data_IF_668921358818
#
_entry.id   IF_668921358818
#
_cell.length_a   1.000
_cell.length_b   1.000
_cell.length_c   1.000
_cell.angle_alpha   90.00
_cell.angle_beta   90.00
_cell.angle_gamma   90.00
#
_symmetry.space_group_name_H-M   'P 1'
#
loop_
_entity.id
_entity.type
_entity.pdbx_description
1 polymer ?
#
# COMPACT_ATOMS: atom_id res chain seq x y z
N UNK A 1 -61.92 -9.70 -46.21
CA UNK A 1 -60.51 -8.68 -45.61
C UNK A 1 -59.38 -8.69 -44.75
N UNK A 2 -58.49 -9.31 -45.46
CA UNK A 2 -56.61 -9.43 -44.44
C UNK A 2 -56.27 -8.46 -44.24
N UNK A 3 -55.70 -7.66 -43.10
CA UNK A 3 -54.48 -7.06 -43.09
C UNK A 3 -53.33 -7.33 -43.10
N UNK A 4 -52.11 -6.86 -43.79
CA UNK A 4 -51.01 -7.73 -43.75
C UNK A 4 -50.08 -6.78 -42.46
N UNK A 5 -49.24 -7.28 -41.84
CA UNK A 5 -48.46 -7.19 -41.01
C UNK A 5 -47.52 -6.45 -41.58
N UNK A 6 -46.79 -5.14 -41.20
CA UNK A 6 -45.58 -4.92 -41.06
C UNK A 6 -44.76 -5.22 -39.69
N UNK A 7 -43.34 -5.84 -40.56
CA UNK A 7 -42.19 -6.13 -39.44
C UNK A 7 -41.27 -4.98 -39.56
N UNK A 8 -40.97 -4.56 -38.39
CA UNK A 8 -40.33 -3.60 -38.69
C UNK A 8 -39.40 -3.65 -37.85
N UNK A 9 -38.13 -3.71 -38.87
CA UNK A 9 -37.26 -4.03 -38.18
C UNK A 9 -36.09 -2.95 -37.48
N UNK A 10 -36.18 -2.88 -36.29
CA UNK A 10 -35.34 -2.14 -35.41
C UNK A 10 -33.91 -2.18 -35.65
N UNK A 11 -33.12 -1.39 -36.66
CA UNK A 11 -31.35 -1.48 -36.80
C UNK A 11 -30.84 -1.10 -35.58
N UNK A 12 -30.53 -1.68 -33.93
CA UNK A 12 -29.65 -1.40 -32.57
C UNK A 12 -28.74 -0.80 -33.13
N UNK A 13 -28.26 0.52 -33.50
CA UNK A 13 -27.16 1.30 -33.86
C UNK A 13 -26.10 0.81 -32.36
N UNK A 14 -25.53 0.19 -31.88
CA UNK A 14 -24.77 -0.12 -30.63
C UNK A 14 -23.47 1.08 -31.40
N UNK A 15 -23.52 1.62 -30.45
CA UNK A 15 -21.66 2.99 -30.10
C UNK A 15 -20.94 2.16 -30.23
N UNK A 16 -19.73 1.85 -30.57
CA UNK A 16 -18.58 1.26 -30.89
C UNK A 16 -17.93 2.59 -29.99
N UNK A 17 -18.37 2.03 -28.70
CA UNK A 17 -17.12 2.53 -27.76
C UNK A 17 -15.79 1.84 -28.60
N UNK A 18 -15.09 2.61 -29.36
CA UNK A 18 -13.51 2.67 -29.36
C UNK A 18 -12.82 2.80 -27.95
N UNK A 19 -12.98 1.72 -27.19
CA UNK A 19 -11.83 1.46 -26.12
C UNK A 19 -10.94 1.60 -26.21
N UNK A 20 -9.68 2.38 -26.86
CA UNK A 20 -8.36 2.47 -26.81
C UNK A 20 -7.89 0.96 -25.86
N UNK A 21 -7.92 -0.11 -26.31
CA UNK A 21 -6.92 -1.05 -25.62
C UNK A 21 -5.82 -0.98 -25.99
N UNK A 22 -4.85 -0.22 -25.00
CA UNK A 22 -3.52 -0.06 -25.34
C UNK A 22 -3.09 -1.50 -25.04
N UNK A 23 -3.06 -2.43 -25.98
CA UNK A 23 -2.15 -3.84 -26.11
C UNK A 23 -1.34 -3.60 -25.41
N UNK A 24 -0.77 -3.86 -23.92
CA UNK A 24 -0.01 -3.80 -23.07
C UNK A 24 0.74 -5.28 -23.63
N UNK A 25 1.45 -5.70 -24.34
CA UNK A 25 2.54 -6.66 -24.78
C UNK A 25 2.98 -6.98 -23.55
N UNK A 26 2.76 -8.24 -23.03
CA UNK A 26 3.03 -8.94 -22.09
C UNK A 26 4.13 -9.11 -21.91
N UNK A 27 5.23 -8.79 -22.23
CA UNK A 27 6.40 -8.45 -22.19
C UNK A 27 7.22 -8.32 -20.29
N UNK A 28 6.95 -8.75 -19.95
CA UNK A 28 8.19 -8.61 -18.45
C UNK A 28 8.86 -7.51 -17.82
N UNK A 29 7.37 -6.58 -18.29
CA UNK A 29 7.15 -4.74 -17.59
C UNK A 29 7.34 -5.24 -16.07
N UNK A 30 8.28 -4.44 -15.21
CA UNK A 30 7.22 -4.50 -14.12
C UNK A 30 7.31 -2.85 -13.79
N UNK A 31 5.55 -2.78 -13.66
CA UNK A 31 4.88 -1.89 -13.79
C UNK A 31 4.10 -1.80 -11.70
N UNK A 32 4.71 -0.38 -12.13
CA UNK A 32 4.24 0.54 -10.56
C UNK A 32 3.41 1.25 -10.58
N UNK A 33 2.19 1.33 -10.89
CA UNK A 33 1.29 2.07 -11.26
C UNK A 33 0.19 2.27 -9.20
N UNK A 34 -0.01 3.61 -9.36
CA UNK A 34 -0.46 4.24 -8.48
C UNK A 34 -2.09 3.63 -7.46
N UNK A 35 -2.10 3.22 -6.49
CA UNK A 35 -3.88 2.60 -5.89
C UNK A 35 -4.27 3.89 -5.50
N UNK A 36 -5.34 3.80 -5.90
CA UNK A 36 -6.18 5.15 -5.51
C UNK A 36 -7.28 4.66 -4.70
N UNK A 37 -7.94 5.56 -3.62
CA UNK A 37 -9.20 5.04 -3.19
C UNK A 37 -9.90 6.16 -2.88
N UNK A 38 -10.85 6.96 -3.30
CA UNK A 38 -11.73 8.48 -3.33
C UNK A 38 -12.02 7.90 -1.58
N UNK A 39 -11.82 7.11 -0.72
CA UNK A 39 -11.89 7.39 0.97
C UNK A 39 -11.11 5.90 1.75
N UNK A 40 -10.94 5.88 2.68
CA UNK A 40 -10.36 5.09 3.19
C UNK A 40 -11.29 3.64 3.05
N UNK A 41 -10.61 2.80 2.55
CA UNK A 41 -10.99 1.00 2.52
C UNK A 41 -11.26 0.39 4.27
N UNK A 42 -10.00 1.41 4.97
CA UNK A 42 -9.62 0.46 6.05
C UNK A 42 -9.54 1.49 7.04
N UNK A 43 -10.65 1.13 8.31
CA UNK A 43 -11.21 1.96 9.38
C UNK A 43 -10.47 1.23 10.42
N UNK A 44 -10.45 1.90 12.28
CA UNK A 44 -10.73 1.68 13.00
C UNK A 44 -11.70 -0.22 13.52
N UNK A 45 -12.51 -0.07 13.15
CA UNK A 45 -13.79 -1.65 12.82
C UNK A 45 -12.85 -3.02 12.14
N UNK A 46 -11.72 -2.58 11.11
CA UNK A 46 -10.78 -3.47 10.79
C UNK A 46 -9.99 -4.37 11.83
N UNK A 47 -10.38 -5.24 12.30
CA UNK A 47 -9.86 -5.93 13.25
C UNK A 47 -8.36 -6.48 12.83
N UNK A 48 -8.02 -6.55 11.81
CA UNK A 48 -6.48 -6.82 11.56
C UNK A 48 -5.63 -5.47 10.68
N UNK A 49 -5.87 -4.93 11.33
CA UNK A 49 -5.34 -2.89 11.01
C UNK A 49 -4.38 -2.77 11.91
N UNK A 50 -3.13 -2.39 11.88
CA UNK A 50 -2.26 -1.96 12.93
C UNK A 50 -1.58 -0.82 12.18
N UNK A 51 -1.22 0.09 13.46
CA UNK A 51 -1.32 -0.27 14.77
C UNK A 51 -2.27 -0.39 15.35
N UNK A 52 -2.52 -0.71 16.30
CA UNK A 52 -3.60 -0.92 16.99
C UNK A 52 -3.76 -0.72 18.31
N UNK A 53 -4.98 -0.25 19.33
CA UNK A 53 -5.06 -0.25 20.60
C UNK A 53 -4.49 -1.73 21.59
N UNK A 54 -3.71 -1.05 22.08
CA UNK A 54 -3.41 -2.78 23.11
C UNK A 54 -4.75 -3.20 23.84
N UNK A 55 -5.65 -4.17 24.50
CA UNK A 55 -6.23 -4.28 25.18
C UNK A 55 -5.54 -5.42 26.37
N UNK A 56 -6.46 -4.96 27.63
CA UNK A 56 -6.05 -5.42 28.73
C UNK A 56 -6.59 -5.16 30.05
N UNK A 57 -6.93 -5.66 31.17
CA UNK A 57 -6.99 -5.34 32.50
C UNK A 57 -6.45 -4.42 33.41
N UNK A 58 -4.90 -4.15 33.17
CA UNK A 58 -4.68 -3.11 33.49
C UNK A 58 -3.89 -1.95 32.25
N UNK A 59 -4.38 -1.94 31.15
CA UNK A 59 -3.63 -0.98 29.71
C UNK A 59 -5.25 -0.01 29.95
N UNK A 60 -4.29 1.27 30.58
CA UNK A 60 -5.17 3.16 30.18
C UNK A 60 -4.89 3.30 28.87
N UNK A 61 -3.44 2.79 28.21
CA UNK A 61 -3.84 3.75 26.72
C UNK A 61 -2.39 3.11 26.26
N UNK A 62 -1.82 2.72 24.94
CA UNK A 62 -0.95 2.04 24.61
C UNK A 62 -1.41 1.35 23.10
N UNK A 63 -0.36 1.57 22.27
CA UNK A 63 -0.79 0.67 20.92
C UNK A 63 0.48 -0.50 20.83
N UNK A 64 -0.26 -1.02 20.37
CA UNK A 64 0.41 -2.65 19.95
C UNK A 64 0.75 -2.59 18.44
N UNK A 65 1.63 -3.09 17.48
CA UNK A 65 1.56 -3.07 16.28
C UNK A 65 2.44 -4.57 16.36
N UNK A 66 1.88 -4.89 14.51
CA UNK A 66 2.84 -6.06 14.02
C UNK A 66 3.91 -5.82 13.24
N UNK A 67 4.16 -4.48 12.84
CA UNK A 67 4.91 -3.90 12.12
C UNK A 67 6.39 -3.13 12.60
N UNK A 68 7.04 -3.50 12.89
CA UNK A 68 8.34 -2.80 13.24
C UNK A 68 8.33 -0.93 13.11
N UNK A 69 8.21 -0.69 13.72
CA UNK A 69 8.35 0.96 13.52
C UNK A 69 9.86 1.23 13.55
N UNK A 70 10.30 2.07 12.85
CA UNK A 70 11.77 2.49 12.26
C UNK A 70 11.96 3.12 11.02
N UNK A 71 13.03 3.33 10.45
CA UNK A 71 13.68 3.23 9.33
C UNK A 71 13.31 2.03 8.11
N UNK A 72 13.17 1.67 7.42
CA UNK A 72 13.04 0.87 6.43
C UNK A 72 13.23 1.34 5.10
N UNK A 73 13.85 0.69 4.12
CA UNK A 73 13.96 0.45 3.12
C UNK A 73 13.59 -0.12 1.75
N UNK A 74 13.27 0.40 0.44
CA UNK A 74 12.48 -0.19 -0.55
C UNK A 74 13.90 -0.74 -1.28
N UNK A 75 13.94 -1.62 -1.53
CA UNK A 75 15.25 -2.04 -2.52
C UNK A 75 14.08 -2.72 -3.83
N UNK A 76 14.55 -2.17 -4.86
CA UNK A 76 13.67 -1.93 -6.05
C UNK A 76 14.32 -4.01 -6.33
N UNK A 77 13.50 -4.98 -7.57
CA UNK A 77 13.99 -5.95 -7.48
C UNK A 77 15.26 -6.18 -8.90
N UNK A 78 16.46 -6.55 -8.61
CA UNK A 78 17.13 -6.37 -8.83
C UNK A 78 17.20 -6.87 -11.10
N UNK A 79 15.64 -7.50 -11.21
CA UNK A 79 15.60 -7.45 -12.19
C UNK A 79 15.04 -6.44 -13.41
N UNK A 80 14.37 -5.81 -12.56
CA UNK A 80 14.09 -3.95 -13.15
C UNK A 80 14.94 -3.52 -13.37
N UNK A 81 15.59 -3.13 -14.73
CA UNK A 81 16.38 -2.55 -15.49
C UNK A 81 15.56 -1.03 -15.64
N UNK A 82 14.31 -0.52 -15.29
CA UNK A 82 14.15 0.74 -15.33
C UNK A 82 13.56 0.97 -13.79
N UNK A 83 14.18 0.46 -13.12
CA UNK A 83 13.57 0.26 -11.53
C UNK A 83 14.04 1.64 -11.08
N UNK A 84 14.05 2.93 -10.24
CA UNK A 84 14.63 3.89 -9.38
C UNK A 84 15.19 3.12 -8.84
N UNK A 85 16.05 4.04 -7.68
CA UNK A 85 17.03 3.56 -6.72
C UNK A 85 16.66 2.74 -5.47
N UNK A 86 17.38 3.15 -4.41
CA UNK A 86 16.55 2.49 -3.19
C UNK A 86 15.44 3.50 -2.51
N UNK A 87 14.35 3.61 -2.66
CA UNK A 87 13.57 4.59 -1.77
C UNK A 87 13.62 4.31 -0.10
N UNK A 88 13.39 5.29 0.70
CA UNK A 88 13.48 5.20 2.23
C UNK A 88 12.24 5.89 2.90
N UNK A 89 11.32 4.69 3.48
CA UNK A 89 10.53 5.05 4.48
C UNK A 89 10.51 4.99 6.12
N UNK A 90 10.16 6.03 7.08
CA UNK A 90 10.19 5.91 7.93
C UNK A 90 8.77 5.64 8.66
N UNK A 91 8.13 4.54 9.49
CA UNK A 91 7.38 4.22 10.42
C UNK A 91 7.28 4.77 11.41
N UNK A 92 6.37 5.51 12.08
CA UNK A 92 6.39 5.79 13.85
C UNK A 92 4.91 5.71 13.95
N UNK A 93 5.28 5.61 15.51
CA UNK A 93 3.74 5.06 15.99
C UNK A 93 3.23 6.56 16.70
N UNK A 94 2.10 6.83 15.93
CA UNK A 94 1.54 8.26 15.92
C UNK A 94 0.48 7.82 16.90
N UNK A 95 0.99 8.42 18.54
CA UNK A 95 0.04 8.59 19.63
C UNK A 95 -0.06 7.72 20.55
N UNK A 96 -0.66 8.08 21.79
CA UNK A 96 -1.15 6.82 22.69
C UNK A 96 -2.81 6.14 22.94
N UNK A 97 -3.27 7.41 22.52
CA UNK A 97 -4.65 7.42 22.51
C UNK A 97 -5.33 7.09 20.79
N UNK A 98 -4.60 7.70 19.94
CA UNK A 98 -5.01 7.21 18.57
C UNK A 98 -3.98 6.50 17.64
N UNK A 99 -3.63 4.66 17.89
CA UNK A 99 -2.90 4.06 17.35
C UNK A 99 -2.86 4.61 15.73
N UNK A 100 -2.15 4.98 14.96
CA UNK A 100 -1.55 4.87 13.74
C UNK A 100 -0.23 4.92 13.43
N UNK A 101 0.56 5.11 12.32
CA UNK A 101 1.34 4.97 11.57
C UNK A 101 1.82 6.24 11.18
N UNK A 102 2.61 6.90 11.93
CA UNK A 102 3.26 8.17 11.14
C UNK A 102 3.90 7.41 9.76
N UNK A 103 4.23 8.11 8.92
CA UNK A 103 4.66 7.89 7.74
C UNK A 103 5.14 8.51 6.85
N UNK A 104 6.80 8.78 6.85
CA UNK A 104 7.52 9.96 6.15
C UNK A 104 8.20 9.22 5.01
N UNK A 105 8.52 9.47 3.65
CA UNK A 105 9.34 9.00 2.64
C UNK A 105 10.22 9.97 2.59
N UNK A 106 11.25 9.23 1.35
CA UNK A 106 12.01 10.12 1.19
C UNK A 106 13.22 9.43 -0.05
N UNK A 107 13.73 9.71 -1.36
CA UNK A 107 14.64 9.23 -1.88
C UNK A 107 16.18 8.58 -1.48
N UNK A 108 16.77 9.84 -0.26
CA UNK A 108 17.43 9.54 0.63
C UNK A 108 17.02 9.13 1.94
N UNK A 109 17.72 8.54 3.12
CA UNK A 109 18.00 8.24 4.70
C UNK A 109 18.01 9.64 4.77
N UNK A 110 19.11 10.87 4.93
CA UNK A 110 18.98 11.90 5.42
C UNK A 110 17.87 12.59 5.84
N UNK A 111 17.30 12.52 4.68
CA UNK A 111 15.95 13.36 4.32
C UNK A 111 14.32 13.25 5.16
N UNK A 112 14.59 11.61 5.86
CA UNK A 112 13.76 11.25 6.39
C UNK A 112 13.24 12.09 7.76
N UNK A 113 14.08 13.20 8.25
CA UNK A 113 14.28 14.14 9.29
C UNK A 113 13.38 15.18 9.49
N UNK A 114 13.12 15.48 7.27
CA UNK A 114 13.08 16.97 6.86
C UNK A 114 11.41 16.66 6.40
N UNK A 115 10.88 15.20 6.21
CA UNK A 115 9.95 14.83 5.09
C UNK A 115 8.79 15.02 5.58
N UNK A 116 7.78 15.20 4.94
CA UNK A 116 6.29 15.63 5.33
C UNK A 116 6.12 13.93 5.40
N UNK A 117 5.49 14.33 6.82
CA UNK A 117 4.71 13.32 7.81
C UNK A 117 3.24 12.72 7.27
N UNK A 118 2.82 11.56 7.23
CA UNK A 118 1.72 11.70 6.25
C UNK A 118 1.51 10.27 7.76
N UNK A 119 -0.02 10.26 7.55
CA UNK A 119 -0.97 9.44 8.53
C UNK A 119 -1.46 8.12 7.65
N UNK A 120 -1.16 6.98 8.51
CA UNK A 120 -2.02 5.88 7.84
C UNK A 120 -1.88 4.57 8.94
N UNK A 121 -1.93 3.39 8.35
CA UNK A 121 -2.58 2.12 8.67
C UNK A 121 -1.62 1.14 7.41
N UNK A 122 -1.02 -0.13 8.42
CA UNK A 122 -1.03 -1.46 7.73
C UNK A 122 -2.29 -2.60 8.22
N UNK A 123 -3.15 -2.86 6.79
CA UNK A 123 -4.29 -3.46 6.71
C UNK A 123 -3.66 -5.20 6.59
N UNK A 124 -3.85 -6.12 7.09
CA UNK A 124 -3.82 -7.14 6.63
C UNK A 124 -4.91 -7.88 6.27
N UNK A 125 -5.14 -7.67 4.97
CA UNK A 125 -6.01 -7.74 4.04
C UNK A 125 -6.68 -9.21 3.46
N UNK A 126 -5.79 -9.94 3.73
CA UNK A 126 -5.96 -10.87 3.57
C UNK A 126 -4.95 -12.46 3.35
N UNK A 127 -4.87 -13.51 2.26
CA UNK A 127 -3.85 -14.56 1.76
C UNK A 127 -3.93 -14.77 0.67
N UNK A 128 -3.10 -15.22 0.15
CA UNK A 128 -2.84 -16.22 -1.18
C UNK A 128 -4.04 -17.22 -1.22
N UNK A 129 -4.14 -17.39 -2.47
CA UNK A 129 -5.33 -18.63 -2.69
C UNK A 129 -4.59 -20.24 -1.94
N UNK A 130 -3.73 -20.14 -2.09
CA UNK A 130 -3.07 -21.13 -1.39
C UNK A 130 -2.01 -20.66 -0.42
N UNK A 131 -2.59 -20.11 0.42
CA UNK A 131 -2.34 -19.77 1.79
C UNK A 131 -0.79 -19.53 2.14
N UNK A 132 0.10 -19.33 1.05
CA UNK A 132 1.51 -19.26 1.03
C UNK A 132 1.91 -18.03 1.27
N UNK A 133 0.96 -16.70 1.81
CA UNK A 133 1.44 -15.06 1.76
C UNK A 133 0.30 -14.86 2.48
N UNK A 134 0.86 -14.24 3.31
CA UNK A 134 0.24 -12.99 3.89
C UNK A 134 -0.12 -11.69 2.86
N UNK A 135 -1.01 -11.34 2.96
CA UNK A 135 -1.25 -10.02 1.77
C UNK A 135 -2.05 -9.11 2.90
N UNK A 136 -0.79 -7.65 2.52
CA UNK A 136 -1.39 -6.46 3.73
C UNK A 136 -1.11 -5.16 2.54
N UNK A 137 -1.52 -4.45 2.88
CA UNK A 137 -1.79 -3.11 2.54
C UNK A 137 -1.07 -2.30 3.28
N UNK A 138 -0.27 -0.92 3.19
CA UNK A 138 0.08 -0.07 3.58
C UNK A 138 -0.84 1.07 3.07
N UNK A 139 -1.92 1.71 3.95
CA UNK A 139 -2.85 3.00 3.62
C UNK A 139 -2.01 4.03 3.72
N UNK A 140 -2.14 5.34 2.73
CA UNK A 140 -1.68 6.46 3.58
C UNK A 140 -2.61 7.56 3.09
N UNK A 141 -2.73 8.18 3.65
CA UNK A 141 -3.55 9.65 3.75
C UNK A 141 -4.94 9.01 4.45
N UNK A 142 -5.80 9.76 3.98
CA UNK A 142 -7.03 9.91 4.42
C UNK A 142 -8.16 11.25 3.52
N UNK A 143 -7.94 12.03 3.56
CA UNK A 143 -8.40 13.29 2.66
C UNK A 143 -7.43 13.80 1.99
N UNK A 144 -7.66 14.42 0.44
CA UNK A 144 -9.07 13.43 -0.39
C UNK A 144 -8.90 12.03 -0.63
N UNK A 145 -8.15 11.44 0.03
CA UNK A 145 -8.27 10.36 -0.27
C UNK A 145 -7.26 9.34 0.10
N UNK A 146 -6.97 7.55 -0.31
CA UNK A 146 -6.06 7.32 0.13
C UNK A 146 -5.23 6.53 -0.67
N UNK A 147 -3.77 6.09 -0.43
CA UNK A 147 -3.05 5.89 -1.37
C UNK A 147 -2.20 4.02 -0.88
N UNK A 148 -2.69 3.16 -1.70
CA UNK A 148 -2.37 1.99 -1.21
C UNK A 148 -1.03 1.72 -2.06
N UNK A 149 -0.19 0.88 -0.97
CA UNK A 149 0.72 -0.12 -1.37
C UNK A 149 0.34 -1.19 -1.02
N UNK A 150 0.96 -2.47 -2.11
CA UNK A 150 0.41 -4.06 -1.49
C UNK A 150 1.65 -4.54 -1.56
N UNK A 151 1.37 -5.34 -0.27
CA UNK A 151 2.70 -5.55 0.38
C UNK A 151 2.39 -7.30 0.77
N UNK A 152 3.29 -7.92 0.75
CA UNK A 152 3.00 -9.41 0.81
C UNK A 152 4.32 -10.05 1.78
N UNK A 153 3.96 -11.12 2.50
CA UNK A 153 5.15 -11.78 3.04
C UNK A 153 4.41 -13.29 3.55
N UNK A 154 5.43 -14.41 4.37
CA UNK A 154 5.73 -15.64 4.68
C UNK A 154 4.66 -14.72 5.58
N UNK A 155 3.69 -15.98 6.29
CA UNK A 155 2.69 -16.19 7.46
C UNK A 155 3.66 -16.10 8.46
N UNK A 156 3.71 -15.31 9.57
CA UNK A 156 4.46 -15.63 11.07
C UNK A 156 3.84 -14.84 12.04
N UNK A 157 3.95 -15.70 13.21
CA UNK A 157 3.52 -14.40 14.32
C UNK A 157 4.20 -13.15 14.43
N UNK A 158 5.56 -13.31 14.18
CA UNK A 158 6.26 -12.51 14.76
C UNK A 158 6.51 -11.15 13.83
N UNK A 159 6.95 -10.19 14.75
CA UNK A 159 6.85 -9.03 14.10
C UNK A 159 7.68 -8.88 12.74
N UNK A 160 6.84 -8.22 12.03
CA UNK A 160 7.22 -7.83 10.72
C UNK A 160 8.47 -7.28 10.52
N UNK A 161 9.22 -7.23 9.71
CA UNK A 161 10.78 -6.54 9.21
C UNK A 161 11.13 -6.63 8.03
N UNK A 162 10.55 -7.25 7.32
CA UNK A 162 10.73 -6.92 5.93
C UNK A 162 9.28 -7.55 5.20
N UNK A 163 8.42 -6.47 3.81
CA UNK A 163 7.83 -7.31 2.94
C UNK A 163 8.00 -7.36 1.62
N UNK A 164 7.21 -8.48 1.23
CA UNK A 164 8.07 -7.73 -0.68
C UNK A 164 6.76 -7.00 -1.16
N UNK A 165 7.08 -6.01 -1.74
CA UNK A 165 6.43 -5.15 -2.14
C UNK A 165 6.15 -5.69 -3.83
N UNK A 166 4.50 -5.28 -4.00
CA UNK A 166 4.07 -6.29 -5.04
C UNK A 166 3.46 -5.49 -6.18
N UNK A 167 3.83 -6.06 -7.57
CA UNK A 167 3.64 -5.44 -8.65
C UNK A 167 2.35 -4.75 -8.67
N UNK A 168 1.67 -3.51 -9.18
CA UNK A 168 0.48 -3.25 -9.35
C UNK A 168 0.37 -2.91 -10.89
N UNK A 169 -0.79 -3.77 -11.58
CA UNK A 169 -1.15 -4.02 -12.67
C UNK A 169 -2.86 -3.25 -12.76
N UNK A 170 -2.87 -2.05 -12.92
CA UNK A 170 -4.49 -1.42 -13.17
C UNK A 170 -5.39 -2.63 -13.78
N UNK A 171 -6.80 -2.90 -12.67
CA UNK A 171 -7.60 -3.84 -13.97
C UNK A 171 -7.95 -3.08 -15.02
N UNK A 172 -8.51 -3.52 -15.75
CA UNK A 172 -9.10 -2.76 -17.31
C UNK A 172 -10.42 -2.11 -16.46
N UNK A 173 -10.87 -0.70 -17.11
CA UNK A 173 -11.77 0.37 -16.48
C UNK A 173 -11.62 0.70 -15.39
N UNK A 174 -10.81 0.78 -14.17
CA UNK A 174 -10.47 0.97 -13.11
C UNK A 174 -9.11 2.61 -13.36
N UNK A 175 -7.92 2.30 -14.83
CA UNK A 175 -7.61 3.33 -14.58
C UNK A 175 -7.63 4.93 -14.68
N UNK A 176 -7.67 6.00 -14.07
CA UNK A 176 -8.47 7.41 -14.57
C UNK A 176 -6.86 8.48 -14.89
N UNK A 177 -6.65 8.86 -15.67
CA UNK A 177 -5.64 9.95 -16.06
C UNK A 177 -6.47 10.89 -17.05
N UNK A 178 -5.66 12.19 -17.06
CA UNK A 178 -6.18 13.31 -17.51
C UNK A 178 -6.31 12.44 -19.26
N UNK A 179 -7.88 13.22 -20.01
CA UNK A 179 -7.63 12.71 -21.75
C UNK A 179 -6.87 13.17 -22.55
N UNK A 180 -5.76 14.11 -21.82
CA UNK A 180 -4.26 14.28 -22.58
C UNK A 180 -3.19 14.46 -21.49
N UNK A 181 -2.89 13.08 -21.51
CA UNK A 181 -1.33 12.71 -20.75
C UNK A 181 0.15 13.61 -20.82
N UNK A 182 -0.06 13.90 -22.03
CA UNK A 182 1.06 15.12 -21.99
C UNK A 182 0.67 16.36 -21.44
N UNK A 183 -0.34 17.17 -20.96
CA UNK A 183 -1.11 18.20 -20.92
C UNK A 183 -0.40 18.48 -19.61
N UNK A 184 0.50 18.13 -18.63
CA UNK A 184 1.27 18.46 -17.31
C UNK A 184 2.78 18.09 -17.52
N UNK A 185 3.22 17.57 -18.83
CA UNK A 185 4.72 17.01 -19.01
C UNK A 185 5.13 16.09 -18.25
N UNK A 186 5.93 16.67 -17.27
CA UNK A 186 6.60 15.49 -16.17
C UNK A 186 5.54 15.38 -14.92
N UNK A 187 4.39 16.34 -14.82
CA UNK A 187 3.57 15.38 -13.41
C UNK A 187 2.64 14.09 -13.81
N UNK A 188 3.05 12.96 -13.71
CA UNK A 188 2.48 11.86 -12.93
C UNK A 188 0.85 11.99 -12.44
N UNK A 189 -0.35 12.06 -13.25
CA UNK A 189 -1.76 12.16 -12.91
C UNK A 189 -2.50 11.01 -12.62
N UNK A 190 -1.68 10.31 -13.60
CA UNK A 190 -2.38 8.34 -13.66
C UNK A 190 -2.80 7.68 -12.49
N UNK A 191 -3.50 7.16 -12.10
CA UNK A 191 -3.89 6.20 -11.12
C UNK A 191 -4.95 5.33 -11.49
N UNK A 192 -4.36 3.96 -10.62
CA UNK A 192 -5.26 3.43 -10.81
C UNK A 192 -6.67 3.17 -9.46
N UNK A 193 -8.10 3.32 -9.64
CA UNK A 193 -9.06 3.50 -9.04
C UNK A 193 -9.72 2.06 -8.26
N UNK A 194 -9.21 1.71 -7.01
CA UNK A 194 -9.91 0.64 -6.08
C UNK A 194 -10.79 1.09 -5.00
N UNK A 195 -12.19 1.53 -5.19
CA UNK A 195 -13.00 1.55 -4.07
C UNK A 195 -13.50 1.03 -3.38
N UNK A 196 -13.25 -0.27 -3.35
CA UNK A 196 -13.63 -1.05 -2.24
C UNK A 196 -12.57 -2.17 -2.11
N UNK A 197 -12.72 -3.01 -1.02
CA UNK A 197 -11.74 -3.96 -0.08
C UNK A 197 -11.93 -5.34 -0.54
N UNK A 198 -12.82 -5.87 -1.34
CA UNK A 198 -12.68 -6.94 -2.38
C UNK A 198 -11.96 -6.91 -3.53
N UNK A 199 -12.16 -5.62 -3.96
CA UNK A 199 -11.52 -5.02 -5.37
C UNK A 199 -9.98 -5.13 -5.07
N UNK A 200 -9.42 -4.68 -4.16
CA UNK A 200 -8.62 -4.59 -3.29
C UNK A 200 -7.51 -5.76 -2.82
N UNK A 201 -8.69 -6.68 -2.30
CA UNK A 201 -7.94 -8.13 -2.05
C UNK A 201 -7.60 -8.88 -3.31
N UNK A 202 -8.42 -8.77 -4.81
CA UNK A 202 -8.15 -9.02 -5.56
C UNK A 202 -7.13 -8.93 -6.37
N UNK A 203 -6.99 -7.53 -6.81
CA UNK A 203 -5.90 -7.12 -7.12
C UNK A 203 -4.42 -7.89 -6.32
N UNK A 204 -4.62 -7.84 -4.88
CA UNK A 204 -3.66 -8.38 -4.78
C UNK A 204 -3.14 -9.79 -4.81
N UNK A 205 -3.86 -10.48 -4.28
CA UNK A 205 -3.96 -11.84 -4.95
C UNK A 205 -3.84 -11.89 -6.39
N UNK A 206 -3.82 -11.23 -7.43
CA UNK A 206 -3.50 -11.15 -8.79
C UNK A 206 -1.45 -11.01 -8.53
N UNK A 207 -1.59 -9.95 -8.05
CA UNK A 207 -0.11 -9.52 -8.28
C UNK A 207 0.99 -9.94 -7.38
N UNK A 208 0.49 -10.65 -6.04
CA UNK A 208 1.23 -11.59 -5.61
C UNK A 208 1.57 -12.93 -6.03
N UNK A 209 0.66 -13.30 -7.72
CA UNK A 209 1.64 -14.38 -8.59
C UNK A 209 2.37 -13.91 -9.20
N UNK A 210 3.18 -12.33 -9.63
CA UNK A 210 4.07 -11.69 -10.01
C UNK A 210 4.99 -11.29 -9.28
N UNK A 211 6.63 -11.65 -9.98
CA UNK A 211 7.62 -11.34 -9.41
C UNK A 211 7.22 -9.82 -8.36
N UNK A 212 7.56 -9.91 -7.54
CA UNK A 212 8.16 -8.13 -6.30
C UNK A 212 8.46 -7.12 -7.12
N UNK A 213 8.03 -6.55 -6.93
CA UNK A 213 8.56 -4.72 -7.47
C UNK A 213 9.74 -5.01 -6.96
N UNK A 214 9.95 -5.37 -5.74
CA UNK A 214 11.01 -5.33 -4.68
C UNK A 214 10.78 -5.73 -3.00
N UNK A 215 11.44 -5.43 -2.30
CA UNK A 215 11.53 -5.61 -1.39
C UNK A 215 11.52 -4.39 0.17
N UNK A 216 10.73 -4.30 1.09
CA UNK A 216 10.36 -2.81 1.71
C UNK A 216 10.86 -3.96 3.02
N UNK A 217 11.90 -3.28 3.34
CA UNK A 217 13.13 -4.19 4.88
C UNK A 217 13.11 -3.11 6.08
N UNK A 218 13.24 -3.47 6.99
CA UNK A 218 13.45 -2.78 8.04
C UNK A 218 14.95 -2.49 8.47
N UNK A 219 15.27 -1.23 8.56
CA UNK A 219 16.67 -1.09 8.98
C UNK A 219 16.35 -0.07 10.57
N UNK A 220 17.89 -0.22 11.51
CA UNK A 220 17.55 -0.34 12.62
C UNK A 220 17.85 1.02 12.50
N UNK A 221 17.10 2.38 12.99
CA UNK A 221 16.80 3.65 12.96
C UNK A 221 17.88 4.26 14.08
N UNK A 222 18.78 5.22 14.04
CA UNK A 222 19.48 6.08 14.82
C UNK A 222 18.82 6.42 16.28
N UNK A 223 17.44 5.85 16.32
CA UNK A 223 17.09 5.98 17.83
C UNK A 223 17.18 4.71 18.39
N UNK A 224 17.26 3.74 17.74
CA UNK A 224 16.99 2.41 19.02
C UNK A 224 18.32 2.34 19.58
N UNK A 225 19.37 3.36 19.57
CA UNK A 225 20.47 3.78 20.28
C UNK A 225 19.91 4.48 21.91
N UNK A 226 18.93 4.20 22.23
CA UNK A 226 18.08 4.36 23.53
C UNK A 226 19.16 3.23 24.72
N UNK A 227 19.70 4.06 25.72
CA UNK A 227 20.52 3.43 26.14
C UNK A 227 20.29 2.11 26.92
N UNK A 228 20.90 0.66 26.72
CA UNK A 228 20.39 -0.75 27.29
C UNK A 228 19.89 0.05 29.04
N UNK A 229 18.72 -0.22 29.35
CA UNK A 229 18.33 0.22 30.83
C UNK A 229 19.00 -0.17 31.82
N UNK A 230 19.95 -1.78 31.08
CA UNK A 230 20.61 -2.10 32.41
C UNK A 230 22.04 -0.91 32.72
N UNK A 231 22.50 -0.22 31.86
CA UNK A 231 23.53 0.87 31.48
C UNK A 231 22.97 2.08 32.41
N UNK A 232 21.93 2.35 32.08
CA UNK A 232 21.11 3.51 33.05
C UNK A 232 20.77 2.78 34.86
N UNK A 233 20.97 1.84 34.79
CA UNK A 233 21.31 1.31 36.45
C UNK A 233 22.75 1.39 37.48
N UNK A 234 23.50 2.04 36.97
CA UNK A 234 24.96 2.29 37.04
C UNK A 234 25.01 3.10 38.38
N UNK A 235 24.78 4.06 38.47
CA UNK A 235 24.86 5.13 39.33
C UNK A 235 24.20 5.57 40.05
N UNK A 236 23.43 4.84 40.88
CA UNK A 236 22.58 5.22 42.39
C UNK A 236 23.67 5.59 43.15
N UNK A 237 23.93 6.88 43.46
CA UNK A 237 24.94 7.42 44.60
C UNK A 237 24.85 6.52 46.17
N UNK A 238 25.97 5.67 46.42
CA UNK A 238 25.32 5.51 47.72
C UNK A 238 26.47 6.48 48.70
N UNK A 239 25.32 7.36 49.50
CA UNK A 239 25.90 8.22 50.31
C UNK A 239 25.41 7.46 51.91
#
# INVERSE_FOLDING_TARGET
MRAPALFLSLLIATPAWAQGTREYEADEEFVTERVHADLPLYTFDWEQLWPRGMTGENIIAGCESRVRFGDWIMQPNPADEHADGPEWYRFTNYGAFHCSAGIVFADEREELEKGNASTGFFALIGMTADGSRELWALQRGFIPGSDYLLLARKPDADIVTRFDVLQLRCPPGHWRALADPDALDIMRTGYCAINSQDDLLALARAMAALPPLGTLEWHAGPEDSSPDPAEMSGDVMSD
#
